data_IF_223839398651
#
_entry.id   IF_223839398651
#
_cell.length_a   1.000
_cell.length_b   1.000
_cell.length_c   1.000
_cell.angle_alpha   90.00
_cell.angle_beta   90.00
_cell.angle_gamma   90.00
#
_symmetry.space_group_name_H-M   'P 1'
#
loop_
_entity.id
_entity.type
_entity.pdbx_description
1 polymer ?
#
# COMPACT_ATOMS: atom_id res chain seq x y z
N UNK A 1 -0.84 27.94 -29.64
CA UNK A 1 0.09 27.19 -29.25
C UNK A 1 0.90 27.94 -27.93
N UNK A 2 0.50 29.05 -27.83
CA UNK A 2 1.89 29.58 -26.73
C UNK A 2 0.95 29.85 -25.16
N UNK A 3 -0.41 29.76 -24.73
CA UNK A 3 -1.05 29.48 -24.01
C UNK A 3 -0.83 28.67 -22.99
N UNK A 4 -0.47 27.33 -23.26
CA UNK A 4 -0.49 26.28 -22.68
C UNK A 4 0.83 26.60 -21.56
N UNK A 5 2.21 27.33 -22.85
CA UNK A 5 3.56 27.37 -21.31
C UNK A 5 2.78 28.29 -20.32
N UNK A 6 1.85 29.13 -19.72
CA UNK A 6 2.26 30.62 -19.15
C UNK A 6 1.12 29.98 -18.15
N UNK A 7 0.29 29.23 -18.16
CA UNK A 7 -0.36 28.02 -17.19
C UNK A 7 0.42 27.35 -16.17
N UNK A 8 1.11 26.56 -17.30
CA UNK A 8 2.52 25.75 -16.06
C UNK A 8 3.25 26.35 -15.73
N UNK A 9 3.63 27.35 -16.16
CA UNK A 9 4.85 28.90 -15.80
C UNK A 9 4.33 29.23 -14.36
N UNK A 10 2.39 29.81 -14.32
CA UNK A 10 2.36 30.33 -13.45
C UNK A 10 1.96 29.43 -12.35
N UNK A 11 1.51 28.18 -12.57
CA UNK A 11 1.83 27.05 -11.38
C UNK A 11 2.64 26.62 -11.00
N UNK A 12 3.73 26.32 -11.89
CA UNK A 12 5.30 25.71 -10.86
C UNK A 12 6.04 27.09 -10.56
N UNK A 13 6.06 28.56 -10.56
CA UNK A 13 6.38 29.60 -10.54
C UNK A 13 5.70 30.05 -9.34
N UNK A 14 4.26 29.74 -9.17
CA UNK A 14 3.41 30.81 -8.06
C UNK A 14 2.93 29.67 -7.33
N UNK A 15 2.10 28.84 -7.58
CA UNK A 15 1.29 28.09 -7.02
C UNK A 15 2.01 27.02 -6.37
N UNK A 16 2.66 25.76 -6.38
CA UNK A 16 3.90 25.49 -5.72
C UNK A 16 4.55 26.09 -4.89
N UNK A 17 5.60 26.92 -5.28
CA UNK A 17 5.85 27.79 -3.92
C UNK A 17 5.02 28.35 -2.91
N UNK A 18 3.86 28.75 -2.98
CA UNK A 18 2.53 29.34 -2.19
C UNK A 18 2.19 28.11 -1.53
N UNK A 19 2.29 27.00 -1.89
CA UNK A 19 1.67 25.80 -1.38
C UNK A 19 2.53 25.10 -0.57
N UNK A 20 3.69 25.04 -0.95
CA UNK A 20 4.72 24.64 -0.10
C UNK A 20 5.36 25.52 1.23
N UNK A 21 4.98 26.83 0.80
CA UNK A 21 5.47 27.59 2.12
C UNK A 21 4.03 27.54 3.02
N UNK A 22 2.83 27.72 2.99
CA UNK A 22 1.86 27.32 3.29
C UNK A 22 1.80 25.84 4.55
N UNK A 23 2.14 24.55 3.66
CA UNK A 23 2.73 23.04 4.04
C UNK A 23 3.87 23.37 5.03
N UNK A 24 5.12 24.02 4.66
CA UNK A 24 6.12 24.28 5.33
C UNK A 24 5.62 25.48 6.81
N UNK A 25 4.66 25.91 6.73
CA UNK A 25 4.15 26.90 8.06
C UNK A 25 3.51 25.71 8.74
N UNK A 26 2.95 25.23 8.03
CA UNK A 26 2.08 23.93 8.85
C UNK A 26 2.66 23.19 9.46
N UNK A 27 3.87 22.45 8.75
CA UNK A 27 5.05 21.44 9.50
C UNK A 27 5.57 22.09 10.69
N UNK A 28 5.95 23.49 10.27
CA UNK A 28 6.68 23.82 11.38
C UNK A 28 6.22 24.02 12.39
N UNK A 29 4.75 25.18 12.37
CA UNK A 29 3.78 25.22 13.54
C UNK A 29 3.26 23.47 14.25
N UNK A 30 3.07 22.51 13.59
CA UNK A 30 3.19 21.64 14.02
C UNK A 30 4.42 20.78 15.07
N UNK A 31 5.46 20.80 14.24
CA UNK A 31 6.91 20.31 15.18
C UNK A 31 7.43 21.27 16.08
N UNK A 32 6.74 22.90 15.97
CA UNK A 32 6.69 23.30 16.48
C UNK A 32 5.80 23.56 18.21
N UNK A 33 4.95 23.13 18.13
CA UNK A 33 3.90 22.82 19.47
C UNK A 33 2.39 21.71 18.70
N UNK A 34 3.15 21.02 18.69
CA UNK A 34 1.89 19.51 18.39
C UNK A 34 0.64 19.42 19.27
N UNK A 35 0.47 20.27 20.04
CA UNK A 35 -1.08 20.50 20.42
C UNK A 35 -1.59 21.66 20.21
N UNK A 36 -0.77 22.32 19.80
CA UNK A 36 -1.21 24.43 19.43
C UNK A 36 -2.79 23.77 18.48
N UNK A 37 -3.73 24.88 18.86
CA UNK A 37 -5.15 24.81 18.77
C UNK A 37 -5.26 25.15 17.43
N UNK A 38 -4.62 25.35 16.52
CA UNK A 38 -4.25 25.86 15.03
C UNK A 38 -4.35 24.19 14.20
N UNK A 39 -3.65 23.27 14.69
CA UNK A 39 -3.90 21.99 14.38
C UNK A 39 -5.64 21.33 14.26
N UNK A 40 -6.30 21.50 15.33
CA UNK A 40 -7.69 21.31 15.60
C UNK A 40 -8.19 21.79 14.31
N UNK A 41 -8.14 23.25 13.67
CA UNK A 41 -8.63 23.84 12.73
C UNK A 41 -8.83 23.24 11.57
N UNK A 42 -7.81 22.35 10.91
CA UNK A 42 -7.41 22.16 9.50
C UNK A 42 -8.47 20.93 9.70
N UNK A 43 -9.50 20.30 9.10
CA UNK A 43 -10.61 19.23 8.94
C UNK A 43 -9.38 18.43 8.22
N UNK A 44 -8.96 16.69 8.93
CA UNK A 44 -8.34 16.13 8.52
C UNK A 44 -8.39 15.82 6.91
N UNK A 45 -8.05 16.05 5.82
CA UNK A 45 -8.12 15.51 4.97
C UNK A 45 -8.36 13.89 4.44
N UNK A 46 -9.50 13.13 3.90
CA UNK A 46 -9.41 12.35 3.36
C UNK A 46 -8.38 12.04 2.23
N UNK A 47 -7.24 11.28 2.78
CA UNK A 47 -6.42 10.31 1.81
C UNK A 47 -6.64 9.38 1.01
N UNK A 48 -7.84 8.71 1.63
CA UNK A 48 -8.07 7.63 0.67
C UNK A 48 -8.88 7.91 -0.14
N UNK A 49 -9.67 8.73 -0.40
CA UNK A 49 -10.72 9.75 -1.83
C UNK A 49 -9.37 10.41 -2.71
N UNK A 50 -9.73 10.47 -3.70
CA UNK A 50 -9.05 10.75 -4.96
C UNK A 50 -8.24 11.92 -4.56
N UNK A 51 -6.81 12.05 -5.48
CA UNK A 51 -6.70 13.32 -5.77
C UNK A 51 -6.22 14.29 -6.71
N UNK A 52 -6.75 14.97 -6.69
CA UNK A 52 -6.87 16.42 -8.07
C UNK A 52 -5.83 16.66 -8.29
N UNK A 53 -5.16 16.12 -9.75
CA UNK A 53 -4.26 16.87 -10.23
C UNK A 53 -2.88 16.48 -9.97
N UNK A 54 -2.90 14.67 -9.37
CA UNK A 54 -1.61 13.64 -9.60
C UNK A 54 -1.74 12.84 -10.83
N UNK A 55 0.37 12.68 -11.35
CA UNK A 55 0.16 12.10 -11.93
C UNK A 55 -0.28 10.61 -12.05
N UNK A 56 -0.27 10.05 -10.87
CA UNK A 56 -0.69 8.61 -10.97
C UNK A 56 -1.79 8.41 -9.54
N UNK A 57 -2.45 7.16 -9.43
CA UNK A 57 -3.26 6.92 -8.42
C UNK A 57 -3.52 5.44 -8.45
N UNK A 58 -3.51 4.90 -7.50
CA UNK A 58 -3.33 3.04 -7.31
C UNK A 58 -4.23 2.81 -5.78
N UNK A 59 -5.25 2.11 -6.41
CA UNK A 59 -5.92 1.50 -4.94
C UNK A 59 -5.17 -0.51 -5.18
N UNK A 60 -4.85 -0.94 -4.08
CA UNK A 60 -4.70 -2.13 -4.04
C UNK A 60 -4.94 -2.77 -2.80
N UNK A 61 -5.58 -4.11 -3.22
CA UNK A 61 -6.24 -4.75 -1.59
C UNK A 61 -5.55 -6.13 -1.86
N UNK A 62 -5.09 -6.85 -0.99
CA UNK A 62 -4.35 -8.47 -1.05
C UNK A 62 -6.01 -8.91 0.25
N UNK A 63 -6.23 -9.78 -0.15
CA UNK A 63 -6.93 -10.58 0.87
C UNK A 63 -6.36 -12.27 0.93
N UNK A 64 -5.89 -12.08 2.02
CA UNK A 64 -5.95 -13.53 2.45
C UNK A 64 -6.81 -14.49 3.03
N UNK A 65 -6.93 -15.61 2.11
CA UNK A 65 -7.78 -16.54 2.26
C UNK A 65 -7.98 -17.00 3.65
N UNK A 66 -9.08 -17.69 4.19
CA UNK A 66 -8.87 -18.67 5.22
C UNK A 66 -8.24 -20.35 4.73
N UNK A 67 -8.09 -20.69 4.31
CA UNK A 67 -7.23 -21.89 3.13
C UNK A 67 -5.78 -21.44 2.84
N UNK A 68 -5.24 -20.28 3.15
CA UNK A 68 -4.40 -19.33 3.21
C UNK A 68 -3.64 -19.07 1.54
N UNK A 69 -5.10 -19.04 0.84
CA UNK A 69 -4.53 -18.81 -0.74
C UNK A 69 -4.64 -16.64 -0.59
N UNK A 70 -4.35 -16.40 -1.95
CA UNK A 70 -4.18 -15.08 -1.62
C UNK A 70 -4.85 -14.54 -2.77
N UNK A 71 -6.28 -13.18 -2.26
CA UNK A 71 -6.50 -12.50 -4.18
C UNK A 71 -5.93 -10.95 -3.93
N UNK A 72 -5.80 -10.86 -4.72
CA UNK A 72 -4.83 -9.12 -5.28
C UNK A 72 -6.13 -8.81 -5.86
N UNK A 73 -6.79 -7.32 -5.89
CA UNK A 73 -7.46 -6.55 -6.72
C UNK A 73 -7.14 -5.18 -6.76
N UNK A 74 -6.17 -4.78 -7.87
CA UNK A 74 -5.44 -2.98 -7.86
C UNK A 74 -6.79 -1.99 -9.39
N UNK A 75 -6.71 -1.39 -8.89
CA UNK A 75 -7.84 -0.12 -9.77
C UNK A 75 -6.22 0.98 -9.47
N UNK A 76 -6.05 0.74 -11.16
CA UNK A 76 -5.02 2.45 -10.96
C UNK A 76 -4.64 2.62 -12.36
N UNK A 77 -4.56 4.35 -12.06
CA UNK A 77 -4.29 5.28 -13.13
C UNK A 77 -3.47 5.93 -13.16
N UNK A 78 -2.57 6.42 -14.62
CA UNK A 78 -1.74 6.72 -14.84
C UNK A 78 -2.24 8.12 -16.32
N UNK A 79 -3.57 9.09 -15.76
CA UNK A 79 -4.36 9.59 -17.02
C UNK A 79 -3.46 10.34 -17.99
N UNK A 80 -2.48 11.02 -18.25
CA UNK A 80 -1.84 11.60 -18.91
C UNK A 80 -0.33 10.55 -19.74
N UNK A 81 -0.51 9.16 -19.35
CA UNK A 81 0.17 8.06 -20.16
C UNK A 81 -0.23 7.65 -21.46
N UNK A 82 0.49 7.77 -22.44
CA UNK A 82 0.55 7.35 -23.47
C UNK A 82 -0.23 6.03 -23.31
N UNK A 83 0.57 5.08 -23.22
CA UNK A 83 0.45 3.19 -22.97
C UNK A 83 -0.19 2.67 -21.61
N UNK A 84 -1.31 2.31 -21.74
CA UNK A 84 -2.30 1.58 -20.95
C UNK A 84 -2.20 2.69 -19.79
N UNK A 85 -2.53 4.17 -19.32
CA UNK A 85 -3.01 4.81 -18.97
C UNK A 85 -3.80 4.22 -17.82
N UNK A 86 -4.80 3.01 -17.84
CA UNK A 86 -5.50 2.47 -17.02
C UNK A 86 -5.27 0.92 -16.71
N UNK A 87 -5.48 0.44 -15.56
CA UNK A 87 -5.40 -0.93 -15.12
C UNK A 87 -6.07 -1.08 -13.66
N UNK A 88 -6.55 -2.57 -14.54
CA UNK A 88 -7.16 -3.49 -13.42
C UNK A 88 -6.78 -4.80 -13.27
N UNK A 89 -6.27 -5.19 -11.65
CA UNK A 89 -5.64 -6.49 -12.20
C UNK A 89 -6.82 -7.12 -10.79
N UNK A 90 -7.08 -8.82 -11.48
CA UNK A 90 -7.45 -9.51 -10.49
C UNK A 90 -6.97 -10.86 -10.42
N UNK A 91 -5.92 -10.81 -8.94
CA UNK A 91 -5.22 -13.12 -9.32
C UNK A 91 -5.97 -13.46 -7.75
N UNK A 92 -5.96 -14.69 -8.10
CA UNK A 92 -6.47 -15.99 -7.14
C UNK A 92 -4.46 -16.91 -7.03
N UNK A 93 -4.24 -16.72 -5.96
CA UNK A 93 -2.83 -17.41 -6.12
C UNK A 93 -3.35 -18.46 -4.68
N UNK A 94 -3.35 -19.75 -5.23
CA UNK A 94 -3.58 -20.78 -4.12
C UNK A 94 -2.61 -21.33 -3.10
N UNK A 95 -2.64 -21.61 -2.00
CA UNK A 95 -1.89 -21.99 -0.75
C UNK A 95 -0.90 -22.76 -1.32
N UNK A 96 0.52 -22.98 -0.81
CA UNK A 96 1.85 -23.92 -1.23
C UNK A 96 1.37 -24.95 -0.72
N UNK A 97 0.88 -25.14 0.70
CA UNK A 97 1.14 -26.13 1.56
C UNK A 97 -0.37 -26.34 1.67
N UNK A 98 -1.51 -27.60 1.42
CA UNK A 98 -2.96 -27.61 2.32
C UNK A 98 -3.06 -27.51 3.15
N UNK A 99 -4.15 -27.04 3.45
CA UNK A 99 -4.52 -27.01 5.78
C UNK A 99 -4.23 -29.02 5.70
N UNK A 100 -4.15 -28.67 6.55
CA UNK A 100 -4.05 -30.47 7.51
C UNK A 100 -5.02 -31.47 7.25
N UNK A 101 -5.07 -32.15 6.50
CA UNK A 101 -6.76 -32.82 6.23
C UNK A 101 -7.29 -32.71 5.39
N UNK A 102 -7.05 -31.93 4.33
CA UNK A 102 -7.53 -31.23 3.29
C UNK A 102 -6.46 -31.45 2.20
N UNK A 103 -6.90 -32.67 1.32
CA UNK A 103 -6.34 -33.23 -0.30
C UNK A 103 -6.11 -31.59 -0.88
N UNK A 104 -4.68 -31.00 -1.27
CA UNK A 104 -5.15 -30.19 -2.45
C UNK A 104 -6.64 -31.05 -3.15
N UNK A 105 -7.67 -29.72 -3.02
CA UNK A 105 -8.51 -29.90 -3.78
C UNK A 105 -7.80 -29.62 -5.70
N UNK A 106 -7.60 -30.47 -6.31
CA UNK A 106 -7.35 -30.29 -7.47
C UNK A 106 -8.18 -29.19 -8.40
N UNK A 107 -8.62 -28.54 -7.81
CA UNK A 107 -9.89 -27.48 -8.60
C UNK A 107 -9.28 -26.04 -8.46
N UNK A 108 -8.33 -25.18 -7.20
CA UNK A 108 -8.19 -23.94 -7.16
C UNK A 108 -7.13 -23.85 -8.16
N UNK A 109 -7.35 -23.06 -9.73
CA UNK A 109 -6.55 -23.10 -10.59
C UNK A 109 -6.08 -21.66 -10.37
N UNK A 110 -4.97 -21.08 -10.41
CA UNK A 110 -4.39 -20.03 -10.26
C UNK A 110 -4.96 -19.08 -11.35
N UNK A 111 -5.65 -17.94 -10.90
CA UNK A 111 -6.45 -16.95 -11.26
C UNK A 111 -5.18 -15.43 -11.47
N UNK A 112 -5.24 -15.18 -13.35
CA UNK A 112 -4.67 -14.14 -13.05
C UNK A 112 -5.23 -13.15 -14.15
N UNK A 113 -6.05 -11.93 -14.04
CA UNK A 113 -6.66 -10.99 -15.18
C UNK A 113 -5.66 -9.75 -14.73
N UNK A 114 -5.60 -9.54 -15.98
CA UNK A 114 -5.03 -7.98 -16.18
C UNK A 114 -5.89 -7.34 -17.63
N UNK A 115 -6.22 -6.01 -16.99
CA UNK A 115 -7.35 -5.51 -18.06
C UNK A 115 -6.34 -4.16 -18.10
N UNK A 116 -6.69 -3.47 -19.01
CA UNK A 116 -6.27 -1.62 -19.42
C UNK A 116 -7.37 -1.40 -20.08
N UNK A 117 -8.53 -0.58 -18.95
CA UNK A 117 -9.98 -0.64 -20.00
C UNK A 117 -9.64 1.22 -20.24
N UNK A 118 -10.12 1.81 -21.32
CA UNK A 118 -10.16 2.93 -21.97
C UNK A 118 -10.08 4.01 -20.65
N UNK A 119 -11.00 4.03 -19.81
CA UNK A 119 -11.18 4.66 -18.93
C UNK A 119 -11.18 3.90 -17.25
N UNK A 120 -10.99 4.75 -16.18
CA UNK A 120 -11.60 4.77 -14.76
C UNK A 120 -12.13 5.84 -14.17
N UNK A 121 -13.62 6.26 -13.92
CA UNK A 121 -13.90 7.41 -13.50
C UNK A 121 -13.74 7.11 -12.16
N UNK A 122 -13.73 8.04 -11.50
CA UNK A 122 -13.91 8.84 -10.10
C UNK A 122 -15.37 9.31 -9.99
N UNK A 123 -16.57 8.18 -9.22
CA UNK A 123 -17.59 9.00 -8.99
C UNK A 123 -17.86 9.59 -7.64
N UNK A 124 -17.78 10.19 -7.52
CA UNK A 124 -18.32 10.73 -5.56
C UNK A 124 -19.73 10.34 -5.38
N UNK A 125 -19.89 9.82 -3.85
CA UNK A 125 -20.47 9.29 -3.78
C UNK A 125 -21.07 10.49 -2.16
N UNK A 126 -21.76 10.00 -1.16
CA UNK A 126 -22.25 10.35 0.12
C UNK A 126 -20.74 11.04 1.11
N UNK A 127 -21.21 12.25 1.31
CA UNK A 127 -19.64 12.97 2.01
C UNK A 127 -20.26 12.60 3.41
N UNK A 128 -19.36 11.45 4.67
CA UNK A 128 -20.02 11.97 5.95
C UNK A 128 -19.06 12.68 6.74
N UNK A 129 -18.87 12.58 7.91
CA UNK A 129 -18.16 13.76 8.59
C UNK A 129 -16.68 13.40 8.66
N UNK A 130 -16.01 11.98 8.29
CA UNK A 130 -15.04 12.01 8.13
C UNK A 130 -13.66 11.79 6.73
N UNK A 131 -15.26 10.51 5.79
CA UNK A 131 -15.35 9.55 4.77
C UNK A 131 -16.00 10.57 3.65
N UNK A 132 -15.01 10.48 2.93
CA UNK A 132 -15.91 10.51 1.36
C UNK A 132 -16.13 9.23 0.67
N UNK A 133 -17.29 9.13 0.47
CA UNK A 133 -17.54 7.74 -0.16
C UNK A 133 -17.19 8.08 -1.58
N UNK A 134 -17.17 6.97 -2.42
CA UNK A 134 -16.71 7.43 -4.27
C UNK A 134 -17.17 5.76 -4.49
N UNK A 135 -16.57 5.60 -5.83
CA UNK A 135 -16.56 4.68 -7.16
C UNK A 135 -15.68 5.17 -7.79
N UNK A 136 -15.23 3.78 -7.65
CA UNK A 136 -13.84 3.82 -9.27
C UNK A 136 -14.63 3.04 -10.47
N UNK A 137 -15.01 3.58 -11.37
CA UNK A 137 -15.43 3.03 -12.17
C UNK A 137 -14.77 2.40 -13.55
N UNK A 138 -14.27 1.51 -14.13
CA UNK A 138 -13.36 0.79 -15.13
C UNK A 138 -14.46 0.36 -16.30
N UNK A 139 -14.23 0.78 -17.44
CA UNK A 139 -15.35 0.80 -18.16
C UNK A 139 -14.78 -0.82 -18.76
N UNK A 140 -16.06 -1.45 -19.14
CA UNK A 140 -16.15 -2.80 -19.57
C UNK A 140 -15.06 -4.02 -18.41
N UNK A 141 -14.88 -3.44 -17.77
CA UNK A 141 -14.66 -4.33 -16.22
C UNK A 141 -15.11 -4.66 -15.19
N UNK A 142 -15.41 -3.26 -14.02
CA UNK A 142 -16.23 -3.83 -12.98
C UNK A 142 -15.83 -2.22 -12.46
N UNK A 143 -16.36 -2.06 -11.00
CA UNK A 143 -16.41 -0.96 -9.80
C UNK A 143 -15.55 -1.74 -8.57
N UNK A 144 -14.99 -0.22 -8.23
CA UNK A 144 -14.57 -0.38 -6.99
C UNK A 144 -15.35 0.68 -5.79
N UNK A 145 -16.29 0.10 -5.38
CA UNK A 145 -17.11 1.15 -4.23
C UNK A 145 -16.38 1.46 -2.85
N UNK A 146 -16.54 2.41 -2.61
CA UNK A 146 -16.11 2.87 -0.63
C UNK A 146 -17.20 3.50 -0.56
N UNK A 147 -17.80 2.81 1.12
CA UNK A 147 -18.74 3.54 2.11
C UNK A 147 -18.27 3.74 3.35
N UNK A 148 -19.25 4.27 4.12
CA UNK A 148 -18.78 4.12 5.84
C UNK A 148 -18.21 3.27 6.58
N UNK A 149 -18.93 2.08 6.06
CA UNK A 149 -18.86 0.88 6.64
C UNK A 149 -18.21 -0.12 5.98
N UNK A 150 -18.32 -0.25 4.38
CA UNK A 150 -17.96 -1.40 3.19
C UNK A 150 -17.35 -0.86 2.29
N UNK A 151 -16.96 -1.81 1.75
CA UNK A 151 -16.07 -1.17 0.42
C UNK A 151 -16.48 -2.29 -0.42
N UNK A 152 -16.45 -2.67 -1.40
CA UNK A 152 -17.19 -3.62 -2.59
C UNK A 152 -16.59 -3.58 -3.79
N UNK A 153 -16.05 -4.43 -4.29
CA UNK A 153 -15.67 -4.99 -5.93
C UNK A 153 -16.72 -5.50 -6.39
N UNK A 154 -17.22 -5.11 -7.55
CA UNK A 154 -17.80 -6.23 -8.69
C UNK A 154 -17.09 -5.93 -9.55
N UNK A 155 -16.65 -6.64 -10.29
CA UNK A 155 -15.47 -7.20 -11.53
C UNK A 155 -16.20 -8.68 -12.31
N UNK A 156 -16.06 -8.22 -13.63
CA UNK A 156 -16.60 -9.44 -14.38
C UNK A 156 -15.60 -8.76 -15.53
N UNK A 157 -15.05 -10.02 -16.45
CA UNK A 157 -14.24 -10.17 -17.64
C UNK A 157 -14.63 -10.89 -18.72
N UNK A 158 -14.41 -10.36 -20.18
CA UNK A 158 -14.98 -10.94 -21.48
C UNK A 158 -14.94 -12.57 -21.41
N UNK A 159 -14.04 -13.61 -20.60
CA UNK A 159 -14.06 -14.86 -20.82
C UNK A 159 -15.24 -15.43 -20.24
N UNK A 160 -16.03 -14.46 -19.50
CA UNK A 160 -16.79 -15.03 -18.50
C UNK A 160 -16.57 -15.58 -16.81
N UNK A 161 -15.34 -14.57 -16.79
CA UNK A 161 -14.73 -14.74 -15.23
C UNK A 161 -15.70 -13.55 -14.53
N UNK A 162 -15.99 -13.93 -13.14
CA UNK A 162 -16.56 -12.75 -12.30
C UNK A 162 -16.06 -12.91 -10.88
N UNK A 163 -15.42 -11.81 -10.22
CA UNK A 163 -15.20 -11.84 -8.92
C UNK A 163 -15.68 -10.61 -8.08
N UNK A 164 -16.87 -11.12 -7.06
CA UNK A 164 -17.05 -9.87 -6.06
C UNK A 164 -16.44 -9.83 -4.58
N UNK A 165 -16.30 -9.03 -4.19
CA UNK A 165 -15.61 -8.85 -2.78
C UNK A 165 -16.32 -7.83 -2.17
N UNK A 166 -16.65 -8.28 -0.31
CA UNK A 166 -17.09 -7.07 -0.08
C UNK A 166 -16.06 -7.09 1.14
N UNK A 167 -15.90 -5.82 1.72
CA UNK A 167 -14.98 -5.66 2.67
C UNK A 167 -15.42 -5.26 3.76
N UNK A 168 -15.68 -5.03 4.90
CA UNK A 168 -16.14 -4.80 6.34
C UNK A 168 -15.49 -4.86 7.69
N UNK A 169 -15.40 -4.28 8.89
CA UNK A 169 -15.13 -4.50 9.83
C UNK A 169 -14.10 -3.35 9.61
N UNK A 170 -13.62 -2.32 8.90
CA UNK A 170 -12.51 -1.30 8.77
C UNK A 170 -11.38 -1.85 10.19
N UNK A 171 -9.98 -1.95 9.70
CA UNK A 171 -9.01 -2.19 11.10
C UNK A 171 -8.44 -0.57 10.47
N UNK A 172 -8.53 0.88 10.29
CA UNK A 172 -7.49 1.57 9.91
C UNK A 172 -6.29 1.46 10.76
N UNK A 173 -5.25 2.06 10.55
CA UNK A 173 -4.04 2.21 10.89
C UNK A 173 -3.73 2.73 12.03
N UNK A 174 -4.35 4.04 12.62
CA UNK A 174 -4.85 4.90 13.55
C UNK A 174 -6.06 5.39 14.10
N UNK A 175 -6.15 4.14 15.07
CA UNK A 175 -7.95 4.25 15.17
C UNK A 175 -8.46 5.81 15.51
N UNK A 176 -7.59 6.65 15.79
CA UNK A 176 -8.02 7.85 16.74
C UNK A 176 -8.04 8.85 15.30
N UNK A 177 -6.86 8.48 14.18
CA UNK A 177 -7.12 9.51 13.33
C UNK A 177 -7.16 8.36 11.59
N UNK A 178 -8.02 7.73 11.63
CA UNK A 178 -8.42 7.25 10.63
C UNK A 178 -8.10 7.09 9.29
N UNK A 179 -7.88 8.30 8.37
CA UNK A 179 -7.38 8.78 7.15
C UNK A 179 -6.06 9.48 6.93
N UNK A 180 -5.08 9.32 8.41
CA UNK A 180 -4.09 9.69 8.28
C UNK A 180 -2.96 9.26 8.47
N UNK A 181 -1.87 9.08 6.71
CA UNK A 181 -0.94 8.14 6.55
C UNK A 181 0.19 8.08 7.40
N UNK A 182 1.13 6.99 7.07
CA UNK A 182 1.79 6.66 7.62
C UNK A 182 2.86 8.18 7.78
N UNK A 183 3.24 8.59 6.96
CA UNK A 183 4.20 9.97 6.67
C UNK A 183 3.84 10.77 7.37
N UNK A 184 2.37 11.29 8.35
CA UNK A 184 1.65 11.82 8.88
C UNK A 184 1.54 13.43 8.37
N UNK A 185 1.91 14.30 8.66
CA UNK A 185 2.26 15.95 8.24
C UNK A 185 3.17 16.06 7.16
N UNK A 186 4.43 15.26 6.80
CA UNK A 186 4.94 15.46 5.62
C UNK A 186 4.27 14.64 4.17
N UNK A 187 3.09 13.69 4.88
CA UNK A 187 1.59 14.01 3.24
C UNK A 187 1.65 15.20 2.18
N UNK A 188 1.76 15.95 3.37
CA UNK A 188 1.48 17.66 2.97
C UNK A 188 2.63 18.16 2.34
N UNK A 189 3.73 17.49 2.43
CA UNK A 189 4.75 18.29 1.96
C UNK A 189 5.45 17.53 0.21
N UNK A 190 4.43 17.63 -0.60
CA UNK A 190 4.13 16.99 -1.75
C UNK A 190 5.36 17.35 -2.84
N UNK A 191 6.54 18.24 -2.71
CA UNK A 191 6.91 18.26 -3.26
C UNK A 191 8.25 17.31 -3.05
N UNK A 192 8.71 17.11 -2.00
CA UNK A 192 9.61 16.31 -1.44
C UNK A 192 9.74 15.08 -1.29
N UNK A 193 8.47 14.33 -1.17
CA UNK A 193 8.15 12.85 -1.67
C UNK A 193 7.62 13.02 -2.82
N UNK A 194 8.03 12.21 -3.71
CA UNK A 194 7.21 11.66 -5.45
C UNK A 194 6.27 10.81 -5.48
N UNK A 195 6.42 9.90 -4.09
CA UNK A 195 5.03 8.84 -4.39
C UNK A 195 4.62 8.93 -3.10
N UNK A 196 3.24 8.79 -2.43
CA UNK A 196 3.01 9.18 -0.91
C UNK A 196 2.10 7.19 -1.03
N UNK A 197 1.60 6.89 -0.04
CA UNK A 197 1.03 5.74 0.74
C UNK A 197 0.43 5.76 1.85
N UNK A 198 -0.81 5.58 1.66
CA UNK A 198 -1.60 5.34 2.90
C UNK A 198 -2.32 3.61 3.11
N UNK A 199 -2.35 3.26 4.29
CA UNK A 199 -2.62 2.01 4.62
C UNK A 199 -4.38 2.37 4.96
N UNK A 200 -5.14 2.09 4.05
CA UNK A 200 -6.91 2.31 4.45
C UNK A 200 -7.24 1.43 5.78
N UNK A 201 -6.99 0.24 5.19
CA UNK A 201 -6.83 -0.63 6.18
C UNK A 201 -6.16 -2.06 6.37
N UNK A 202 -5.24 -2.22 7.92
CA UNK A 202 -4.31 -3.82 7.72
C UNK A 202 -4.95 -4.70 8.37
N UNK A 203 -6.41 -5.02 8.37
CA UNK A 203 -6.82 -6.07 8.39
C UNK A 203 -8.71 -5.91 8.86
N UNK A 204 -9.00 -5.56 6.94
CA UNK A 204 -10.63 -5.77 7.00
C UNK A 204 -10.98 -6.72 7.35
N UNK A 205 -12.30 -7.45 7.52
CA UNK A 205 -12.50 -8.64 7.59
C UNK A 205 -13.54 -9.05 5.53
N UNK A 206 -13.09 -9.79 4.91
CA UNK A 206 -13.81 -10.02 3.24
C UNK A 206 -14.61 -11.37 3.32
N UNK A 207 -15.38 -11.06 2.48
CA UNK A 207 -16.48 -12.10 1.94
C UNK A 207 -16.00 -11.96 0.58
N UNK A 208 -15.78 -13.03 -0.87
CA UNK A 208 -15.61 -13.09 -1.56
C UNK A 208 -16.06 -14.29 -2.31
N UNK A 209 -16.59 -13.86 -3.43
CA UNK A 209 -17.37 -15.09 -4.39
C UNK A 209 -16.27 -15.04 -5.94
N UNK A 210 -16.25 -16.05 -6.26
CA UNK A 210 -15.48 -16.54 -8.10
C UNK A 210 -16.29 -17.06 -8.85
N UNK A 211 -16.28 -16.31 -9.76
CA UNK A 211 -17.75 -17.50 -10.92
C UNK A 211 -17.08 -17.52 -12.22
N UNK A 212 -17.06 -18.22 -13.14
CA UNK A 212 -16.91 -18.75 -14.04
C UNK A 212 -18.22 -18.81 -14.67
N UNK A 213 -18.72 -18.42 -15.91
CA UNK A 213 -19.79 -18.47 -16.57
C UNK A 213 -21.37 -18.75 -16.13
N UNK A 214 -21.26 -17.62 -14.55
CA UNK A 214 -22.49 -17.62 -13.82
C UNK A 214 -22.47 -19.10 -12.49
N UNK A 215 -21.35 -19.99 -13.14
CA UNK A 215 -20.78 -21.21 -12.21
C UNK A 215 -20.18 -20.43 -10.88
N UNK A 216 -20.32 -20.80 -9.69
CA UNK A 216 -19.72 -20.35 -8.74
C UNK A 216 -18.54 -21.60 -8.09
N UNK A 217 -16.97 -21.13 -9.14
CA UNK A 217 -15.98 -21.77 -8.85
C UNK A 217 -15.48 -21.57 -7.78
N UNK A 218 -15.42 -20.27 -6.43
CA UNK A 218 -14.74 -20.20 -5.81
C UNK A 218 -15.83 -19.31 -4.69
N UNK A 219 -15.96 -19.80 -3.16
CA UNK A 219 -16.28 -18.75 -2.34
C UNK A 219 -15.81 -18.54 -0.73
N UNK A 220 -15.56 -17.58 -0.25
CA UNK A 220 -15.39 -17.98 1.27
C UNK A 220 -15.03 -16.32 2.25
N UNK A 221 -14.37 -16.75 2.98
CA UNK A 221 -13.66 -15.40 3.77
C UNK A 221 -12.67 -14.95 3.85
N UNK A 222 -11.48 -13.89 4.22
CA UNK A 222 -10.21 -13.69 4.59
C UNK A 222 -10.45 -12.41 5.29
N UNK A 223 -9.05 -12.04 5.38
CA UNK A 223 -8.36 -11.15 5.87
C UNK A 223 -8.12 -10.14 4.79
N UNK A 224 -8.79 -8.35 4.72
CA UNK A 224 -7.84 -7.99 3.79
C UNK A 224 -7.41 -6.34 4.49
N UNK A 225 -5.75 -6.28 3.28
CA UNK A 225 -5.34 -5.29 3.60
C UNK A 225 -5.34 -4.74 2.87
N UNK A 226 -6.02 -2.99 2.89
CA UNK A 226 -6.24 -2.29 1.64
C UNK A 226 -5.26 -0.79 1.53
N UNK A 227 -4.86 -0.42 0.71
CA UNK A 227 -4.04 0.64 0.49
C UNK A 227 -4.01 1.41 -0.57
N UNK A 228 -3.78 2.66 -0.75
CA UNK A 228 -4.05 3.76 -1.52
C UNK A 228 -2.09 4.17 -1.90
N UNK A 229 -1.93 3.96 -3.10
CA UNK A 229 -0.73 4.89 -3.64
C UNK A 229 -1.08 6.14 -4.65
N UNK A 230 -0.57 7.55 -4.31
CA UNK A 230 -0.84 8.44 -4.99
C UNK A 230 0.75 9.26 -5.48
N UNK A 231 0.61 10.17 -6.58
CA UNK A 231 2.06 11.05 -6.28
C UNK A 231 2.75 11.15 -8.00
N UNK A 232 3.78 11.17 -8.20
CA UNK A 232 4.14 11.98 -9.25
C UNK A 232 4.13 10.52 -10.59
N UNK A 233 4.93 9.45 -9.48
CA UNK A 233 5.37 8.21 -10.39
C UNK A 233 5.93 7.17 -9.12
N UNK A 234 6.05 5.60 -9.33
CA UNK A 234 6.41 5.03 -8.50
C UNK A 234 8.23 5.57 -8.71
N UNK A 235 9.13 5.13 -7.52
CA UNK A 235 10.63 5.46 -7.23
C UNK A 235 11.52 4.66 -8.26
N UNK A 236 12.31 5.01 -8.37
CA UNK A 236 13.46 4.35 -9.45
C UNK A 236 13.52 2.47 -8.71
N UNK A 237 13.50 2.40 -8.03
CA UNK A 237 13.92 0.98 -6.92
C UNK A 237 12.93 1.38 -5.73
N UNK A 238 12.22 -0.06 -5.53
CA UNK A 238 11.55 -0.14 -4.22
C UNK A 238 11.53 -1.42 -3.66
N UNK A 239 10.86 -1.50 -2.12
CA UNK A 239 10.52 -2.85 -1.83
C UNK A 239 9.09 -2.53 -1.15
N UNK A 240 8.20 -3.47 -1.61
CA UNK A 240 7.16 -3.32 -0.94
C UNK A 240 7.00 -5.08 0.18
N UNK A 241 7.09 -4.97 1.23
CA UNK A 241 6.28 -6.29 2.35
C UNK A 241 5.15 -6.15 3.25
N UNK A 242 4.11 -6.83 3.25
CA UNK A 242 2.59 -7.29 3.71
C UNK A 242 2.38 -8.62 4.27
N UNK A 243 2.21 -8.20 5.52
CA UNK A 243 2.26 -9.81 6.30
C UNK A 243 0.72 -9.48 7.49
N UNK A 244 -0.12 -10.54 7.90
CA UNK A 244 -1.01 -10.58 8.73
C UNK A 244 -0.88 -12.61 8.90
N UNK A 245 -0.93 -11.92 10.34
CA UNK A 245 -0.85 -13.62 10.75
C UNK A 245 -2.06 -14.21 11.46
N UNK A 246 -2.52 -15.39 11.28
CA UNK A 246 -3.42 -16.66 11.03
C UNK A 246 -4.41 -16.05 11.73
N UNK A 247 -4.05 -15.37 12.97
CA UNK A 247 -5.30 -15.40 14.07
C UNK A 247 -5.69 -13.83 14.02
N UNK A 248 -5.28 -12.69 12.80
CA UNK A 248 -5.32 -11.36 12.54
C UNK A 248 -5.44 -10.74 13.61
N UNK A 249 -4.12 -11.12 14.65
CA UNK A 249 -3.49 -10.46 15.93
C UNK A 249 -2.38 -9.63 15.65
N UNK A 250 -1.88 -9.80 14.74
CA UNK A 250 -0.27 -9.05 14.40
C UNK A 250 -0.42 -8.83 12.77
N UNK A 251 -0.63 -7.56 12.58
CA UNK A 251 0.13 -6.97 10.97
C UNK A 251 1.55 -6.20 10.59
N UNK A 252 2.42 -6.63 9.78
CA UNK A 252 3.11 -5.30 9.29
C UNK A 252 2.95 -5.16 7.95
N UNK A 253 3.29 -4.45 7.61
CA UNK A 253 3.03 -3.31 6.39
C UNK A 253 4.83 -2.22 6.22
N UNK A 254 5.47 -2.85 5.15
CA UNK A 254 6.30 -1.51 4.66
C UNK A 254 6.55 -1.37 3.31
N UNK A 255 6.26 -0.30 3.10
CA UNK A 255 6.73 0.57 1.47
C UNK A 255 7.71 1.21 1.79
N UNK A 256 9.03 1.01 0.86
CA UNK A 256 10.32 1.94 0.39
C UNK A 256 11.03 1.99 -0.93
N UNK A 257 11.60 2.78 -0.91
CA UNK A 257 12.35 2.69 -2.18
C UNK A 257 13.39 4.39 -2.46
N UNK A 258 13.76 4.43 -3.39
CA UNK A 258 14.81 5.05 -3.96
C UNK A 258 14.44 6.79 -3.46
N UNK A 259 14.47 7.63 -2.87
CA UNK A 259 14.19 8.89 -3.41
C UNK A 259 15.60 9.98 -4.28
N UNK A 260 15.29 11.08 -4.04
CA UNK A 260 16.65 11.86 -5.31
C UNK A 260 17.90 11.66 -4.48
N UNK A 261 18.08 11.82 -3.29
CA UNK A 261 19.36 11.89 -2.80
C UNK A 261 19.60 10.36 -1.69
N UNK A 262 18.81 9.38 -1.78
CA UNK A 262 18.82 7.96 -1.13
C UNK A 262 17.80 7.26 -1.19
N UNK A 263 17.77 6.22 0.04
CA UNK A 263 16.41 5.51 0.71
C UNK A 263 15.36 6.06 0.89
N UNK A 264 14.16 5.66 1.52
CA UNK A 264 13.19 5.88 2.34
C UNK A 264 12.29 5.26 2.48
N UNK A 265 11.92 4.74 3.95
CA UNK A 265 10.47 3.27 4.20
C UNK A 265 9.72 4.36 5.04
N UNK A 266 8.41 3.64 4.95
CA UNK A 266 7.37 3.72 5.76
C UNK A 266 7.23 2.22 6.49
N UNK A 267 6.97 2.04 8.04
CA UNK A 267 7.24 0.64 8.34
C UNK A 267 6.39 0.81 9.20
N UNK A 268 4.86 0.13 9.18
CA UNK A 268 3.90 -0.22 10.35
C UNK A 268 3.74 -1.91 10.76
N UNK A 269 3.96 -1.78 12.14
CA UNK A 269 3.88 -3.04 12.91
C UNK A 269 2.86 -2.83 14.23
N UNK A 270 2.39 -3.86 14.02
CA UNK A 270 0.90 -3.63 15.14
C UNK A 270 0.67 -5.32 15.92
N UNK A 271 0.74 -5.14 17.16
CA UNK A 271 0.04 -6.48 17.73
C UNK A 271 -0.82 -6.39 18.51
N UNK A 272 -1.03 -6.96 19.47
CA UNK A 272 -2.01 -6.85 21.01
C UNK A 272 -0.93 -6.44 21.96
N UNK A 273 0.60 -6.22 21.77
CA UNK A 273 1.35 -5.93 22.89
C UNK A 273 1.55 -4.32 22.92
N UNK A 274 1.93 -4.00 21.13
CA UNK A 274 2.34 -2.61 20.52
C UNK A 274 2.00 -2.79 19.04
N UNK A 275 2.62 -1.26 18.87
CA UNK A 275 1.93 -0.60 17.64
C UNK A 275 2.62 0.22 17.38
N UNK A 276 3.73 0.17 16.72
CA UNK A 276 4.98 0.75 16.25
C UNK A 276 5.00 1.31 14.31
N UNK A 277 4.85 2.23 14.09
CA UNK A 277 5.20 3.07 13.22
C UNK A 277 6.68 4.03 12.56
N UNK A 278 7.04 3.32 11.89
CA UNK A 278 8.64 4.21 11.33
C UNK A 278 7.95 5.22 10.21
N UNK A 279 8.42 6.33 9.91
CA UNK A 279 8.23 7.16 8.68
C UNK A 279 9.65 8.07 8.87
N UNK A 280 10.12 8.69 7.33
CA UNK A 280 10.86 9.76 7.92
C UNK A 280 10.72 11.12 8.94
N UNK A 281 11.51 11.36 9.55
CA UNK A 281 12.99 11.33 9.68
C UNK A 281 13.76 9.63 10.23
N UNK A 282 13.15 9.19 10.57
CA UNK A 282 13.85 8.11 11.28
C UNK A 282 14.28 7.01 9.89
N UNK A 283 13.77 6.90 8.95
CA UNK A 283 13.73 5.71 8.30
C UNK A 283 14.81 6.49 6.83
N UNK A 284 15.54 7.47 6.73
CA UNK A 284 15.93 8.05 5.57
C UNK A 284 17.61 7.47 5.98
N UNK A 285 17.57 6.92 4.62
CA UNK A 285 18.90 6.66 4.05
C UNK A 285 19.52 7.59 3.23
N UNK A 286 20.82 8.02 3.53
CA UNK A 286 21.55 8.87 2.31
C UNK A 286 23.06 8.12 2.34
N UNK A 287 23.06 7.95 0.89
CA UNK A 287 24.27 7.28 0.17
C UNK A 287 24.53 6.01 1.09
N UNK A 288 23.47 5.25 1.42
CA UNK A 288 23.04 3.97 1.56
C UNK A 288 23.59 3.75 3.29
N UNK A 289 23.49 5.17 3.98
CA UNK A 289 23.73 5.30 5.29
C UNK A 289 22.79 5.83 5.95
N UNK A 290 21.85 5.39 7.22
CA UNK A 290 20.75 5.98 8.06
C UNK A 290 21.48 6.07 9.74
N UNK A 291 20.85 6.68 9.83
CA UNK A 291 21.10 7.14 11.77
C UNK A 291 21.13 5.61 12.74
N UNK A 292 19.70 5.82 12.04
CA UNK A 292 18.65 5.01 12.93
C UNK A 292 17.67 3.46 12.15
N UNK A 293 18.52 3.56 10.85
CA UNK A 293 17.87 2.49 9.62
C UNK A 293 18.86 1.78 9.02
N UNK A 294 19.26 0.94 8.89
CA UNK A 294 20.10 -0.03 8.00
C UNK A 294 19.34 -0.67 7.11
N UNK A 295 19.35 -0.99 5.68
CA UNK A 295 18.60 -2.11 5.18
C UNK A 295 19.92 -3.42 4.51
N UNK A 296 19.63 -3.75 4.24
CA UNK A 296 20.15 -5.38 3.43
C UNK A 296 19.01 -5.79 1.92
N UNK A 297 19.51 -6.00 1.11
CA UNK A 297 18.52 -6.42 -0.08
C UNK A 297 19.89 -7.15 -0.78
N UNK A 298 19.07 -8.45 -1.15
CA UNK A 298 19.92 -9.79 -1.88
C UNK A 298 18.32 -10.26 -2.92
N UNK A 299 18.43 -9.06 -3.99
CA UNK A 299 17.18 -9.48 -4.99
C UNK A 299 17.17 -10.85 -5.82
N UNK A 300 18.29 -11.52 -5.91
CA UNK A 300 18.96 -12.74 -6.47
C UNK A 300 18.10 -13.98 -5.45
N UNK A 301 18.63 -13.60 -3.79
CA UNK A 301 18.34 -14.63 -3.21
C UNK A 301 16.48 -14.46 -2.60
N UNK A 302 15.99 -13.30 -2.88
CA UNK A 302 14.93 -13.10 -2.33
C UNK A 302 14.75 -12.65 -1.24
N UNK A 303 15.70 -12.24 -0.64
CA UNK A 303 15.43 -11.44 0.77
C UNK A 303 15.92 -9.94 0.80
N UNK A 304 14.84 -9.42 2.43
CA UNK A 304 15.21 -8.16 2.52
C UNK A 304 15.29 -8.48 3.98
N UNK A 305 16.47 -7.33 4.52
CA UNK A 305 16.84 -7.20 6.14
C UNK A 305 16.63 -5.71 6.62
N UNK A 306 15.73 -4.93 7.03
CA UNK A 306 15.62 -3.94 7.64
C UNK A 306 15.51 -3.64 9.31
N UNK A 307 16.74 -3.09 9.41
CA UNK A 307 16.64 -2.82 10.98
C UNK A 307 16.55 -1.33 11.16
N UNK A 308 15.63 -0.67 12.23
CA UNK A 308 15.07 0.68 12.23
C UNK A 308 14.85 0.76 13.73
N UNK A 309 14.86 2.23 13.98
CA UNK A 309 15.15 2.15 15.14
C UNK A 309 14.65 3.69 15.58
N UNK A 310 14.00 4.62 16.67
CA UNK A 310 14.16 5.61 16.92
C UNK A 310 14.44 5.53 18.25
N UNK A 311 13.73 6.69 19.24
CA UNK A 311 14.87 6.66 20.70
C UNK A 311 14.01 5.61 21.31
N UNK A 312 13.02 4.64 21.29
CA UNK A 312 12.18 4.12 22.51
C UNK A 312 11.87 2.79 21.60
N UNK A 313 11.93 2.63 20.23
CA UNK A 313 11.47 1.62 19.77
C UNK A 313 12.49 0.66 18.58
N UNK A 314 12.89 -0.16 18.23
CA UNK A 314 13.44 -0.71 17.60
C UNK A 314 12.16 -2.10 16.73
N UNK A 315 12.75 -2.51 15.12
CA UNK A 315 12.44 -3.47 14.61
C UNK A 315 13.25 -4.23 14.25
N UNK A 316 13.56 -5.04 13.97
CA UNK A 316 14.31 -5.74 13.02
C UNK A 316 13.47 -6.92 12.47
N UNK A 317 13.44 -6.69 11.04
CA UNK A 317 12.70 -7.18 9.99
C UNK A 317 13.41 -7.92 8.96
N UNK A 318 13.29 -9.22 8.86
CA UNK A 318 13.85 -10.20 7.75
C UNK A 318 12.78 -10.64 7.06
N UNK A 319 12.43 -10.48 5.87
CA UNK A 319 11.79 -11.09 4.95
C UNK A 319 12.23 -11.74 4.04
N UNK A 320 11.71 -13.11 3.52
CA UNK A 320 12.72 -14.07 2.22
C UNK A 320 11.41 -15.05 1.63
N UNK A 321 11.09 -14.84 0.37
CA UNK A 321 10.30 -15.66 -0.39
C UNK A 321 11.13 -16.82 -1.38
N UNK A 322 10.49 -18.05 -1.27
CA UNK A 322 10.26 -18.64 -2.61
C UNK A 322 11.03 -18.39 -4.00
N UNK A 323 11.93 -18.74 -4.56
CA UNK A 323 12.39 -18.42 -6.07
C UNK A 323 11.22 -18.63 -7.24
N UNK A 324 10.24 -19.81 -6.33
CA UNK A 324 9.10 -20.28 -7.86
C UNK A 324 7.95 -19.79 -7.40
N UNK A 325 7.75 -18.58 -6.83
CA UNK A 325 6.38 -18.13 -6.48
C UNK A 325 6.34 -16.67 -6.61
N UNK A 326 7.65 -15.88 -7.81
CA UNK A 326 7.03 -14.38 -7.89
C UNK A 326 6.20 -14.55 -9.17
N UNK A 327 5.89 -13.31 -9.31
CA UNK A 327 4.49 -13.21 -10.16
C UNK A 327 5.01 -12.12 -10.74
N UNK A 328 4.70 -11.71 -12.47
CA UNK A 328 5.26 -9.95 -12.64
C UNK A 328 4.10 -8.98 -12.28
N UNK A 329 4.54 -7.45 -12.27
CA UNK A 329 3.19 -7.13 -11.98
C UNK A 329 3.14 -5.53 -12.44
N UNK A 330 2.08 -5.36 -13.35
CA UNK A 330 2.19 -4.21 -13.98
C UNK A 330 2.45 -2.91 -12.80
N UNK A 331 3.31 -1.12 -13.13
CA UNK A 331 3.77 -0.78 -12.41
C UNK A 331 2.90 0.69 -12.62
N UNK A 332 2.32 1.41 -12.34
CA UNK A 332 1.78 2.90 -12.22
C UNK A 332 3.19 3.77 -12.55
N UNK A 333 4.07 3.61 -13.58
CA UNK A 333 5.45 4.27 -14.73
C UNK A 333 4.58 5.73 -15.17
N UNK A 334 5.44 6.60 -15.64
CA UNK A 334 5.55 7.70 -15.71
C UNK A 334 4.70 7.26 -17.06
N UNK A 335 5.03 6.21 -18.19
CA UNK A 335 4.71 6.12 -19.17
C UNK A 335 3.42 5.33 -19.56
N UNK A 336 2.71 4.84 -18.24
CA UNK A 336 1.88 4.10 -17.79
C UNK A 336 1.90 2.23 -17.38
N UNK A 337 1.07 1.24 -17.59
CA UNK A 337 1.11 0.16 -17.30
C UNK A 337 1.42 -0.62 -18.27
N UNK A 338 1.94 -0.74 -19.27
CA UNK A 338 2.33 -1.46 -20.66
C UNK A 338 3.62 -2.04 -20.10
N UNK A 339 3.86 -2.21 -18.58
CA UNK A 339 5.37 -2.55 -18.08
C UNK A 339 5.05 -3.56 -17.09
N UNK A 340 6.23 -4.54 -16.89
CA UNK A 340 6.25 -5.44 -15.86
C UNK A 340 7.34 -5.14 -14.56
N UNK A 341 7.42 -4.02 -14.19
CA UNK A 341 8.44 -3.63 -13.55
C UNK A 341 8.73 -3.79 -11.99
N UNK A 342 7.44 -4.76 -11.47
CA UNK A 342 7.79 -5.51 -10.50
C UNK A 342 7.82 -6.73 -10.51
N UNK A 343 8.30 -7.40 -9.47
CA UNK A 343 7.77 -9.01 -9.21
C UNK A 343 7.42 -8.81 -7.55
N UNK A 344 6.10 -9.91 -7.66
CA UNK A 344 5.65 -10.23 -6.23
C UNK A 344 5.57 -11.44 -6.01
N UNK A 345 5.48 -11.85 -4.75
CA UNK A 345 5.54 -12.83 -4.32
C UNK A 345 4.59 -13.38 -3.09
N UNK A 346 3.39 -14.40 -2.73
CA UNK A 346 2.72 -14.21 -2.05
C UNK A 346 2.86 -15.63 -0.84
N UNK A 347 4.01 -15.98 -0.94
CA UNK A 347 4.42 -17.27 -0.78
C UNK A 347 5.74 -17.10 0.42
N UNK A 348 5.88 -15.30 1.06
CA UNK A 348 7.13 -15.28 2.04
C UNK A 348 6.50 -14.98 3.03
N UNK A 349 7.81 -15.59 3.72
CA UNK A 349 8.06 -15.50 5.49
C UNK A 349 8.58 -14.14 5.43
N UNK A 350 8.17 -13.48 7.04
CA UNK A 350 8.38 -12.46 7.41
C UNK A 350 8.81 -12.90 8.95
N UNK A 351 9.98 -12.44 9.62
CA UNK A 351 10.41 -12.55 11.15
C UNK A 351 10.82 -11.44 11.46
N UNK A 352 9.79 -10.68 12.32
CA UNK A 352 10.08 -9.68 13.10
C UNK A 352 10.29 -9.23 14.47
N UNK A 353 11.39 -9.00 14.73
CA UNK A 353 11.88 -8.74 16.15
C UNK A 353 11.59 -7.48 16.79
N UNK A 354 11.12 -7.37 17.84
CA UNK A 354 10.45 -6.07 18.47
C UNK A 354 11.15 -5.88 19.49
N UNK A 355 11.83 -4.55 19.45
CA UNK A 355 12.63 -4.23 20.97
C UNK A 355 11.83 -2.72 21.29
N UNK A 356 12.13 -2.41 22.75
CA UNK A 356 11.53 -1.18 23.33
C UNK A 356 12.91 -1.32 24.51
N UNK A 357 13.12 0.33 24.52
CA UNK A 357 13.63 0.67 25.64
C UNK A 357 13.10 2.10 26.23
N UNK A 358 13.14 2.60 27.75
CA UNK A 358 12.67 3.27 28.24
C UNK A 358 13.22 4.49 28.28
N UNK A 359 14.23 4.47 27.75
CA UNK A 359 15.12 6.44 27.64
C UNK A 359 16.30 5.79 26.46
N UNK A 360 17.05 6.94 26.29
CA UNK A 360 17.61 6.90 24.68
C UNK A 360 18.98 6.03 25.62
N UNK A 361 19.34 6.06 26.68
CA UNK A 361 20.71 5.50 27.67
C UNK A 361 20.27 3.90 27.44
N UNK A 362 19.12 3.42 28.27
CA UNK A 362 18.69 1.86 28.49
C UNK A 362 18.98 1.28 27.54
N UNK A 363 19.05 0.19 27.57
CA UNK A 363 19.21 -1.24 27.17
C UNK A 363 18.06 -1.42 26.16
N UNK A 364 18.23 -2.38 24.27
CA UNK A 364 17.02 -2.72 24.12
C UNK A 364 16.54 -4.02 24.76
N UNK A 365 15.23 -3.77 25.31
CA UNK A 365 14.32 -4.87 25.72
C UNK A 365 13.54 -5.96 24.60
N UNK A 366 13.58 -6.64 24.44
CA UNK A 366 13.31 -7.61 23.20
C UNK A 366 11.49 -7.84 24.16
N UNK A 367 10.64 -7.46 23.08
CA UNK A 367 9.68 -7.38 23.54
C UNK A 367 8.23 -8.55 22.93
N UNK A 368 8.99 -8.93 21.51
CA UNK A 368 8.54 -9.90 20.72
C UNK A 368 9.24 -10.31 19.41
N UNK A 369 9.24 -11.85 19.00
CA UNK A 369 9.59 -12.03 17.65
C UNK A 369 8.00 -12.71 17.37
N UNK A 370 8.02 -12.28 16.11
CA UNK A 370 6.49 -12.91 15.24
C UNK A 370 6.73 -13.31 13.97
N UNK A 371 6.54 -14.55 13.52
CA UNK A 371 6.72 -14.87 12.40
C UNK A 371 5.13 -15.17 11.33
N UNK A 372 5.21 -14.33 10.46
CA UNK A 372 4.55 -14.86 9.36
C UNK A 372 4.46 -15.08 8.25
N UNK A 373 4.07 -16.47 7.54
CA UNK A 373 3.70 -17.11 6.58
C UNK A 373 2.38 -16.10 6.02
N UNK A 374 2.67 -16.94 4.54
CA UNK A 374 1.65 -16.41 3.26
C UNK A 374 2.33 -15.17 3.35
N UNK A 375 2.79 -13.75 3.48
CA UNK A 375 3.02 -12.73 3.24
C UNK A 375 3.48 -12.96 1.68
N UNK A 376 3.38 -11.23 1.74
CA UNK A 376 3.67 -10.35 0.67
C UNK A 376 5.41 -10.12 0.61
N UNK A 377 6.08 -10.07 -0.41
CA UNK A 377 6.71 -9.65 -0.90
C UNK A 377 7.51 -9.31 -2.16
N UNK A 378 7.80 -7.94 -2.36
CA UNK A 378 8.04 -7.51 -3.72
C UNK A 378 9.37 -7.07 -3.83
N UNK A 379 9.69 -7.01 -5.35
CA UNK A 379 11.09 -6.10 -5.43
C UNK A 379 10.77 -5.52 -7.01
N UNK A 380 10.51 -4.27 -6.83
CA UNK A 380 10.11 -3.29 -8.20
C UNK A 380 11.65 -2.61 -8.37
N UNK A 381 10.94 -2.11 -10.21
CA UNK A 381 12.38 -0.98 -10.43
C UNK A 381 13.72 -1.42 -10.51
N UNK A 382 14.74 -0.75 -10.44
CA UNK A 382 16.11 -1.32 -10.43
C UNK A 382 16.60 -2.65 -9.39
N UNK A 383 15.52 -2.73 -8.32
CA UNK A 383 15.74 -4.14 -7.31
C UNK A 383 15.14 -4.95 -8.13
N UNK A 384 14.29 -4.92 -9.27
CA UNK A 384 13.97 -6.48 -10.00
C UNK A 384 15.01 -6.87 -10.94
N UNK A 385 16.02 -7.96 -10.06
CA UNK A 385 16.02 -8.42 -11.01
C UNK A 385 16.45 -10.06 -11.16
#
# INVERSE_FOLDING_TARGET
MAALSFQNLIHDLIVKPICGLREFIVASLYLSSPTSSVARYLKPRDHFAAHDGVRFEGYYTRILTEDRGTIIIIFSSVPDAKNCPYFVHASYTPPRVPPQGLSLSSSATKICKDSFPNVIRYVPGISYDTLQAFSLEAEGVGSYTIEEERQGYQMAFDDGLSISVNLSKRSPLFPDAPFRPPHGIFASLGILLPLHWHIFSSSSQANYEIKKDDHTIMKGTGIAHAEKNWGNSFPKAWTWIQGISKDNRVTFASAGGAILAGTAYMIDYRSDKVHISFAPPWTIMLGGRGLFISERLDPEKKTVIIDVSNFTSRLIVHASAPLDTWLPLHCPLYEGHGNQAAHESFAATIIIEVFQRRFIRSSWMHVETTVLEDSALEFGGLYNK
#
